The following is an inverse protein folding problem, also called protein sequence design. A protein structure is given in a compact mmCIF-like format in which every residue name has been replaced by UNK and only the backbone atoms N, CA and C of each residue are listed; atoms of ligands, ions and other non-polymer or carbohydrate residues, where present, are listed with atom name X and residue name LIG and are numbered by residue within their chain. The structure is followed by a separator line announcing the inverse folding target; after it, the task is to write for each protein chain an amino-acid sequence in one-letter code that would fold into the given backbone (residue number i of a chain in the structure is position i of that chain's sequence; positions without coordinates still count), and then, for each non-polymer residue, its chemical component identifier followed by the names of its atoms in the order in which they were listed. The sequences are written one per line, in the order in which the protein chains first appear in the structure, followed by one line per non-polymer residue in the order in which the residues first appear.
data_IF_423976047015
#
_entry.id   IF_423976047015
#
_cell.length_a   1.000
_cell.length_b   1.000
_cell.length_c   1.000
_cell.angle_alpha   90.00
_cell.angle_beta   90.00
_cell.angle_gamma   90.00
#
_symmetry.space_group_name_H-M   'P 1'
#
loop_
_entity.id
_entity.type
_entity.pdbx_description
1 polymer ?
#
# COMPACT_ATOMS: atom_id res chain seq x y z
N UNK A 1 -46.60 -1.88 -19.05
CA UNK A 1 -46.00 -2.72 -17.72
C UNK A 1 -44.26 -2.17 -17.95
N UNK A 2 -43.24 -1.41 -17.90
CA UNK A 2 -41.78 -1.12 -17.99
C UNK A 2 -41.33 -2.12 -16.44
N UNK A 3 -40.85 -2.89 -16.54
CA UNK A 3 -40.03 -3.73 -14.89
C UNK A 3 -38.55 -2.72 -15.45
N UNK A 4 -38.62 -1.81 -14.47
CA UNK A 4 -37.12 -1.18 -14.46
C UNK A 4 -36.19 -2.77 -13.61
N UNK A 5 -35.76 -3.29 -14.57
CA UNK A 5 -35.01 -4.15 -13.94
C UNK A 5 -33.55 -2.83 -13.37
N UNK A 6 -33.44 -2.79 -11.90
CA UNK A 6 -32.22 -2.07 -11.83
C UNK A 6 -31.30 -2.89 -11.77
N UNK A 7 -30.55 -2.82 -12.62
CA UNK A 7 -28.96 -2.84 -13.05
C UNK A 7 -28.40 -2.72 -12.12
N UNK A 8 -27.84 -3.19 -10.71
CA UNK A 8 -26.73 -3.10 -9.59
C UNK A 8 -25.89 -2.16 -10.08
N UNK A 9 -25.62 -1.05 -10.28
CA UNK A 9 -24.34 -0.60 -10.89
C UNK A 9 -23.33 -1.12 -9.91
N UNK A 10 -22.36 -2.44 -10.70
CA UNK A 10 -21.30 -2.86 -10.05
C UNK A 10 -20.40 -2.04 -9.24
N UNK A 11 -19.87 -2.03 -7.95
CA UNK A 11 -19.26 -1.30 -7.41
C UNK A 11 -18.06 -1.58 -7.32
N UNK A 12 -16.70 -0.48 -7.51
CA UNK A 12 -15.50 -0.93 -7.94
C UNK A 12 -15.36 -1.15 -6.27
N UNK A 13 -14.15 -2.43 -6.43
CA UNK A 13 -13.55 -2.56 -4.61
C UNK A 13 -12.39 -1.82 -5.09
N UNK A 14 -12.10 -1.04 -3.84
CA UNK A 14 -10.55 0.01 -3.57
C UNK A 14 -10.16 -1.16 -2.47
N UNK A 15 -9.17 -1.52 -2.56
CA UNK A 15 -8.01 -2.89 -1.66
C UNK A 15 -7.16 -1.68 -1.39
N UNK A 16 -7.10 -1.84 -0.10
CA UNK A 16 -6.04 -0.33 0.51
C UNK A 16 -4.86 -1.06 1.66
N UNK A 17 -3.60 -1.08 1.14
CA UNK A 17 -2.77 -1.89 1.79
C UNK A 17 -1.81 -0.88 2.75
N UNK A 18 -1.41 -1.04 4.10
CA UNK A 18 -1.03 0.05 4.75
C UNK A 18 0.23 0.78 5.01
N UNK A 19 1.38 1.68 5.42
CA UNK A 19 2.64 1.75 5.53
C UNK A 19 3.10 0.50 6.85
N UNK A 20 4.39 0.56 6.87
CA UNK A 20 5.16 -0.50 7.88
C UNK A 20 4.31 0.53 9.41
N UNK A 21 4.42 -0.56 10.59
CA UNK A 21 3.82 0.07 11.72
C UNK A 21 2.22 0.54 11.08
N UNK A 22 1.25 0.60 10.23
CA UNK A 22 -0.31 0.87 10.07
C UNK A 22 -0.99 -0.34 9.80
N UNK A 23 -2.05 0.27 10.14
CA UNK A 23 -3.40 -0.46 10.35
C UNK A 23 -4.08 -0.75 9.17
N UNK A 24 -5.32 -1.81 8.66
CA UNK A 24 -6.17 -1.14 8.16
C UNK A 24 -7.31 0.25 7.96
N UNK A 25 -7.32 -0.11 9.63
CA UNK A 25 -8.40 0.94 10.24
C UNK A 25 -7.39 2.70 9.89
N UNK A 26 -6.67 2.52 9.55
CA UNK A 26 -5.87 3.81 8.87
C UNK A 26 -6.49 4.52 8.05
N UNK A 27 -7.18 3.51 6.68
CA UNK A 27 -7.85 3.93 5.80
C UNK A 27 -9.48 4.26 6.02
N UNK A 28 -9.63 3.52 7.17
CA UNK A 28 -11.24 3.89 7.28
C UNK A 28 -12.10 5.21 6.93
N UNK A 29 -11.03 6.40 7.47
CA UNK A 29 -11.42 7.61 7.64
C UNK A 29 -11.73 7.89 5.58
N UNK A 30 -11.18 7.58 4.88
CA UNK A 30 -11.33 7.44 3.69
C UNK A 30 -12.80 7.49 2.84
N UNK A 31 -13.53 6.41 3.93
CA UNK A 31 -14.95 6.32 3.42
C UNK A 31 -15.90 7.57 3.44
N UNK A 32 -15.81 8.44 3.43
CA UNK A 32 -16.58 9.75 4.01
C UNK A 32 -15.82 10.25 2.49
N UNK A 33 -14.97 10.27 2.31
CA UNK A 33 -14.24 11.01 0.93
C UNK A 33 -14.48 9.90 -0.33
N UNK A 34 -14.67 9.08 -0.56
CA UNK A 34 -15.06 8.02 -1.71
C UNK A 34 -16.67 8.44 -2.09
N UNK A 35 -16.86 8.11 -3.39
CA UNK A 35 -18.20 7.96 -4.27
C UNK A 35 -18.71 6.74 -4.02
N UNK A 36 -20.45 6.68 -4.05
CA UNK A 36 -20.84 5.11 -3.45
C UNK A 36 -20.57 4.36 -4.69
N UNK A 37 -20.07 4.58 -5.96
CA UNK A 37 -19.43 3.59 -6.83
C UNK A 37 -18.13 3.04 -6.38
N UNK A 38 -17.51 3.25 -5.63
CA UNK A 38 -16.55 2.67 -4.95
C UNK A 38 -16.52 1.83 -3.33
N UNK A 39 -16.15 1.01 -3.54
CA UNK A 39 -16.13 0.21 -2.25
C UNK A 39 -14.92 -0.20 -1.22
N UNK A 40 -14.45 0.97 -0.48
CA UNK A 40 -13.35 0.58 0.47
C UNK A 40 -13.23 -0.56 1.14
N UNK A 41 -11.81 -1.33 0.89
CA UNK A 41 -11.19 -2.88 1.57
C UNK A 41 -10.33 -2.51 1.77
N UNK A 42 -10.06 -1.79 3.27
CA UNK A 42 -8.47 -1.89 3.95
C UNK A 42 -8.16 -3.82 4.32
N UNK A 43 -7.19 -4.10 4.09
CA UNK A 43 -6.67 -5.31 4.14
C UNK A 43 -5.64 -5.30 5.32
N UNK A 44 -6.21 -5.68 6.30
CA UNK A 44 -5.41 -6.03 7.72
C UNK A 44 -4.55 -7.15 7.55
N UNK A 45 -3.19 -6.81 7.91
CA UNK A 45 -1.58 -7.87 8.43
C UNK A 45 -2.33 -8.46 9.54
N UNK A 46 -1.41 -9.49 9.72
CA UNK A 46 -0.95 -10.64 11.01
C UNK A 46 -0.63 -9.10 12.31
N UNK A 47 -0.72 -9.34 13.28
CA UNK A 47 -0.21 -9.31 14.62
C UNK A 47 -0.93 -7.66 14.74
N UNK A 48 -1.95 -7.12 14.24
CA UNK A 48 -2.40 -5.65 14.70
C UNK A 48 -3.98 -5.26 13.99
N UNK A 49 -4.39 -4.62 14.65
CA UNK A 49 -5.65 -4.06 14.33
C UNK A 49 -6.72 -5.07 15.06
N UNK A 50 -7.70 -5.43 13.73
CA UNK A 50 -8.49 -6.59 13.55
C UNK A 50 -7.97 -8.18 13.82
N UNK A 51 -6.73 -8.17 13.86
CA UNK A 51 -5.89 -9.14 13.80
C UNK A 51 -5.12 -9.13 15.05
N UNK A 52 -4.73 -8.67 15.48
CA UNK A 52 -3.87 -8.54 16.84
C UNK A 52 -3.38 -9.44 17.51
N UNK A 53 -4.07 -11.18 17.76
CA UNK A 53 -3.95 -11.92 18.28
C UNK A 53 -2.96 -12.98 17.27
N UNK A 54 -3.21 -12.62 15.89
CA UNK A 54 -2.80 -13.33 15.12
C UNK A 54 -0.77 -13.57 15.00
N UNK A 55 -0.31 -13.97 14.84
CA UNK A 55 1.02 -14.27 14.60
C UNK A 55 2.30 -13.21 13.79
N UNK A 56 2.91 -12.15 14.12
CA UNK A 56 3.84 -11.71 12.89
C UNK A 56 4.14 -11.88 12.14
N UNK A 57 3.85 -11.57 10.71
CA UNK A 57 5.29 -12.15 9.74
C UNK A 57 6.47 -11.95 10.01
N UNK A 58 7.30 -12.67 9.60
CA UNK A 58 8.82 -12.50 9.77
C UNK A 58 9.25 -12.10 8.34
N UNK A 59 8.61 -12.71 7.71
CA UNK A 59 9.11 -13.19 6.02
C UNK A 59 7.94 -12.07 5.13
N UNK A 60 8.75 -11.54 3.92
CA UNK A 60 7.63 -11.02 3.44
C UNK A 60 7.14 -12.05 2.20
N UNK A 61 6.92 -12.76 1.54
CA UNK A 61 6.55 -13.94 0.94
C UNK A 61 5.19 -14.61 1.85
N UNK A 62 5.37 -14.62 2.73
CA UNK A 62 4.51 -15.36 3.65
C UNK A 62 2.91 -14.35 3.73
N UNK A 63 3.61 -12.94 4.08
CA UNK A 63 2.77 -11.67 4.44
C UNK A 63 1.88 -11.73 3.04
N UNK A 64 2.56 -11.70 1.90
CA UNK A 64 2.08 -11.82 0.46
C UNK A 64 0.44 -12.94 0.32
N UNK A 65 1.38 -14.26 0.95
CA UNK A 65 0.29 -15.18 0.96
C UNK A 65 -1.13 -14.70 1.61
N UNK A 66 -0.64 -13.93 2.54
CA UNK A 66 -1.93 -13.69 3.26
C UNK A 66 -3.29 -12.82 3.16
N UNK A 67 -2.17 -11.98 2.46
CA UNK A 67 -2.92 -10.69 1.45
C UNK A 67 -3.89 -10.70 0.53
N UNK A 68 -3.09 -12.23 -0.17
CA UNK A 68 -3.42 -12.91 -1.43
C UNK A 68 -4.92 -13.96 -0.90
N UNK A 69 -4.93 -14.19 0.45
CA UNK A 69 -6.05 -14.74 0.58
C UNK A 69 -6.92 -14.42 1.15
N UNK A 70 -6.74 -13.14 2.16
CA UNK A 70 -7.54 -11.69 2.16
C UNK A 70 -8.31 -11.53 1.18
N UNK A 71 -7.18 -10.70 0.34
CA UNK A 71 -7.94 -10.10 -0.91
C UNK A 71 -9.19 -11.18 -1.71
N UNK A 72 -9.08 -12.41 -2.26
CA UNK A 72 -9.74 -13.22 -2.56
C UNK A 72 -10.97 -13.79 -1.61
N UNK A 73 -11.10 -13.89 -0.23
CA UNK A 73 -12.06 -14.10 0.34
C UNK A 73 -12.89 -12.24 -0.14
N UNK A 74 -12.18 -11.63 -0.17
CA UNK A 74 -13.51 -10.11 -0.16
C UNK A 74 -13.55 -10.02 -1.86
N UNK A 75 -13.35 -10.88 -3.14
CA UNK A 75 -12.95 -10.18 -4.17
C UNK A 75 -14.28 -11.13 -4.64
N UNK A 76 -15.00 -10.96 -5.28
CA UNK A 76 -16.40 -11.95 -6.01
C UNK A 76 -15.86 -11.92 -7.67
N UNK A 77 -15.92 -12.70 -8.13
CA UNK A 77 -15.55 -13.01 -9.84
C UNK A 77 -15.61 -12.12 -10.69
N UNK A 78 -16.20 -11.36 -10.28
CA UNK A 78 -16.85 -10.37 -12.04
C UNK A 78 -16.56 -9.45 -11.48
N UNK A 79 -16.67 -8.99 -9.94
CA UNK A 79 -15.97 -7.48 -9.63
C UNK A 79 -15.19 -6.59 -9.90
N UNK A 80 -15.18 -5.44 -10.53
CA UNK A 80 -13.65 -5.22 -10.93
C UNK A 80 -13.41 -4.36 -9.66
N UNK A 81 -12.23 -4.21 -9.40
CA UNK A 81 -10.96 -3.46 -8.00
C UNK A 81 -10.00 -2.80 -9.05
N UNK A 82 -9.19 -2.04 -7.95
CA UNK A 82 -7.97 -1.35 -7.74
C UNK A 82 -7.31 -1.80 -6.65
N UNK A 83 -5.64 -1.63 -6.64
CA UNK A 83 -5.18 -2.16 -5.56
C UNK A 83 -4.35 -0.58 -5.36
N UNK A 84 -4.73 0.08 -3.94
CA UNK A 84 -3.62 1.07 -3.44
C UNK A 84 -3.05 0.64 -1.99
N UNK A 85 -1.50 0.79 -2.52
CA UNK A 85 -0.40 0.79 -1.43
C UNK A 85 0.44 1.93 -1.03
N UNK A 86 0.42 2.13 0.16
CA UNK A 86 1.48 3.40 0.47
C UNK A 86 2.34 2.64 1.42
N UNK A 87 3.67 2.96 0.92
CA UNK A 87 5.01 2.53 1.53
C UNK A 87 5.68 1.32 1.50
N UNK A 88 5.84 -0.17 2.50
CA UNK A 88 5.56 -1.55 2.52
C UNK A 88 4.26 -1.14 1.65
N UNK A 89 2.98 -1.40 1.68
CA UNK A 89 1.79 -1.52 1.35
C UNK A 89 2.06 -1.81 -0.52
N UNK A 90 2.79 -0.75 -0.84
CA UNK A 90 2.88 -0.16 -2.11
C UNK A 90 3.93 -1.82 -2.82
N UNK A 91 4.90 -2.12 -1.65
CA UNK A 91 5.45 -3.55 -2.50
C UNK A 91 4.49 -4.20 -2.25
N UNK A 92 3.49 -4.69 -1.30
CA UNK A 92 2.79 -5.84 -1.36
C UNK A 92 1.47 -6.03 -2.55
N UNK A 93 1.37 -4.63 -3.08
CA UNK A 93 0.93 -4.16 -3.95
C UNK A 93 0.78 -5.00 -5.15
N UNK A 94 2.13 -4.62 -5.49
CA UNK A 94 3.74 -5.24 -6.56
C UNK A 94 3.42 -6.93 -6.65
N UNK A 95 3.98 -7.27 -5.55
CA UNK A 95 3.44 -8.34 -5.55
C UNK A 95 2.80 -9.15 -5.25
N UNK A 96 1.52 -8.65 -4.69
CA UNK A 96 0.11 -9.47 -4.88
C UNK A 96 -0.88 -9.40 -6.53
N UNK A 97 -0.12 -8.35 -7.54
CA UNK A 97 -0.40 -8.08 -8.35
C UNK A 97 0.67 -9.44 -9.56
N UNK A 98 1.24 -9.92 -9.04
CA UNK A 98 2.35 -10.61 -9.58
C UNK A 98 1.93 -11.80 -9.12
N UNK A 99 1.24 -12.28 -8.38
CA UNK A 99 0.92 -13.48 -7.45
C UNK A 99 -0.84 -14.00 -7.90
N UNK A 100 -1.57 -12.47 -7.87
CA UNK A 100 -2.76 -12.71 -9.18
C UNK A 100 -2.31 -13.31 -10.33
N UNK A 101 -1.51 -12.87 -11.11
CA UNK A 101 -0.99 -13.43 -12.74
C UNK A 101 -0.53 -14.41 -12.54
N UNK A 102 0.50 -14.98 -11.73
CA UNK A 102 0.81 -16.26 -11.82
C UNK A 102 -0.38 -17.37 -11.32
N UNK A 103 -1.49 -17.20 -10.70
CA UNK A 103 -2.02 -17.84 -10.35
C UNK A 103 -3.53 -17.91 -11.34
N UNK A 104 -3.55 -17.25 -12.47
CA UNK A 104 -4.57 -16.83 -13.72
C UNK A 104 -5.81 -16.19 -12.94
N UNK A 105 -5.41 -15.10 -11.93
CA UNK A 105 -6.83 -14.72 -11.43
C UNK A 105 -7.32 -13.64 -12.22
N UNK A 106 -8.47 -12.77 -11.92
CA UNK A 106 -8.88 -11.89 -12.31
C UNK A 106 -7.94 -10.63 -11.96
N UNK A 107 -7.49 -9.78 -12.74
CA UNK A 107 -6.59 -8.82 -12.31
C UNK A 107 -7.01 -6.66 -12.15
N UNK A 108 -6.40 -6.45 -11.52
CA UNK A 108 -6.81 -5.18 -11.08
C UNK A 108 -7.08 -4.03 -11.96
N UNK A 109 -8.07 -3.64 -12.40
CA UNK A 109 -8.04 -2.04 -13.38
C UNK A 109 -7.38 -0.94 -13.07
N UNK A 110 -6.68 -1.01 -12.02
CA UNK A 110 -5.78 0.02 -11.79
C UNK A 110 -4.82 -0.37 -10.18
N UNK A 111 -3.61 0.17 -10.74
CA UNK A 111 -2.84 -0.10 -9.41
C UNK A 111 -2.16 1.41 -8.88
N UNK A 112 -2.26 1.89 -7.75
CA UNK A 112 -1.67 2.90 -7.13
C UNK A 112 -0.62 2.31 -6.23
N UNK A 113 0.64 3.04 -6.69
CA UNK A 113 1.91 3.09 -5.79
C UNK A 113 2.07 4.34 -5.27
N UNK A 114 2.06 4.56 -4.06
CA UNK A 114 2.72 5.65 -2.76
C UNK A 114 3.69 5.31 -1.91
N UNK A 115 4.18 6.82 -2.29
CA UNK A 115 5.54 6.98 -0.86
C UNK A 115 6.38 5.68 -1.16
N UNK A 116 6.59 5.42 -2.63
CA UNK A 116 7.94 4.05 -2.72
C UNK A 116 8.49 3.91 -3.91
N UNK A 117 9.80 3.80 -4.08
CA UNK A 117 10.42 3.68 -5.03
C UNK A 117 10.04 2.13 -6.17
N UNK A 118 10.33 2.04 -7.48
CA UNK A 118 10.50 1.06 -7.77
C UNK A 118 10.86 -0.39 -7.29
N UNK A 119 10.17 -1.67 -6.95
CA UNK A 119 10.48 -2.57 -6.34
C UNK A 119 11.96 -3.18 -6.69
N UNK A 120 12.37 -2.90 -8.34
CA UNK A 120 13.61 -3.19 -8.23
C UNK A 120 14.92 -2.48 -7.90
N UNK A 121 14.21 -1.28 -7.10
CA UNK A 121 15.54 -0.18 -6.17
C UNK A 121 15.55 -1.04 -4.78
N UNK A 122 16.92 -1.43 -4.74
CA UNK A 122 17.12 -1.65 -3.20
C UNK A 122 17.93 -0.54 -2.66
N UNK A 123 16.81 0.36 -2.09
CA UNK A 123 17.57 1.65 -1.38
C UNK A 123 18.94 1.01 0.37
N UNK A 124 18.28 -0.10 0.66
CA UNK A 124 18.72 -0.62 1.83
C UNK A 124 20.51 -1.01 1.53
N UNK A 125 20.59 -1.33 0.07
CA UNK A 125 22.07 -1.62 -0.10
C UNK A 125 22.64 -0.55 -0.49
N UNK A 126 21.99 0.45 -0.80
CA UNK A 126 22.85 1.75 -1.42
C UNK A 126 23.26 2.72 -0.34
N UNK A 127 21.83 3.40 0.23
CA UNK A 127 21.66 4.75 1.08
C UNK A 127 20.85 4.95 2.14
N UNK A 128 19.84 3.60 2.90
CA UNK A 128 19.97 3.64 3.81
C UNK A 128 20.04 2.43 4.52
N UNK A 129 20.03 2.97 5.85
CA UNK A 129 20.23 1.97 7.49
C UNK A 129 19.06 1.27 7.27
N UNK A 130 19.62 -0.32 7.66
CA UNK A 130 18.57 -1.14 8.12
C UNK A 130 18.17 -0.82 10.00
N UNK A 131 17.28 -0.99 10.34
CA UNK A 131 16.96 -0.15 11.35
C UNK A 131 16.68 -1.27 12.67
N UNK A 132 15.80 -2.62 11.38
CA UNK A 132 15.00 -3.49 12.05
C UNK A 132 16.10 -4.28 13.02
N UNK A 133 16.90 -4.23 13.33
CA UNK A 133 18.29 -4.80 14.21
C UNK A 133 18.49 -4.18 15.58
N UNK A 134 18.05 -2.47 15.02
CA UNK A 134 18.70 -1.85 16.28
C UNK A 134 17.48 -1.98 17.77
N UNK A 135 18.48 -1.73 18.87
CA UNK A 135 17.61 -1.74 20.04
C UNK A 135 16.43 -0.84 20.14
N UNK A 136 15.52 -1.20 21.08
CA UNK A 136 14.35 -0.85 20.97
C UNK A 136 14.13 1.09 21.47
N UNK A 137 15.33 1.74 21.75
CA UNK A 137 15.50 3.54 22.22
C UNK A 137 16.27 3.53 20.48
N UNK A 138 17.20 3.41 20.05
CA UNK A 138 17.83 3.50 18.35
C UNK A 138 16.65 3.56 17.68
N UNK A 139 15.90 2.32 18.09
CA UNK A 139 15.17 2.41 16.46
C UNK A 139 13.54 3.49 16.90
N UNK A 140 13.40 4.06 17.83
CA UNK A 140 12.27 4.83 18.39
C UNK A 140 13.08 6.14 18.17
N UNK A 141 14.65 6.40 17.83
CA UNK A 141 14.92 7.67 17.33
C UNK A 141 14.63 7.59 16.02
N UNK A 142 14.93 6.59 15.38
CA UNK A 142 14.83 6.61 14.03
C UNK A 142 13.74 6.34 13.55
N UNK A 143 12.11 6.15 13.88
CA UNK A 143 11.24 6.57 13.79
C UNK A 143 10.68 7.88 14.34
N UNK A 144 11.14 8.59 15.20
CA UNK A 144 10.90 9.78 15.23
C UNK A 144 11.43 10.89 13.91
N UNK A 145 12.88 10.14 13.07
CA UNK A 145 13.58 11.06 12.22
C UNK A 145 12.80 10.93 10.69
N UNK A 146 11.90 9.73 10.86
CA UNK A 146 11.17 9.07 9.57
C UNK A 146 9.48 10.41 9.72
N UNK A 147 9.35 11.13 10.78
CA UNK A 147 7.87 11.42 11.02
C UNK A 147 7.00 10.38 10.96
N UNK A 148 7.20 9.27 11.34
CA UNK A 148 6.84 8.06 11.10
C UNK A 148 5.72 7.51 12.79
N UNK A 149 6.41 8.13 13.98
CA UNK A 149 5.17 8.24 15.01
C UNK A 149 4.57 9.65 15.61
N UNK A 150 3.73 9.63 16.13
CA UNK A 150 3.11 10.90 16.77
C UNK A 150 3.72 11.13 17.94
N UNK A 151 3.79 12.50 18.79
CA UNK A 151 3.93 12.86 20.17
C UNK A 151 2.98 11.52 20.70
N UNK A 152 2.26 11.83 20.89
CA UNK A 152 1.17 10.85 21.57
C UNK A 152 1.66 9.59 21.61
N UNK A 153 2.04 8.86 20.47
CA UNK A 153 2.74 7.48 20.82
C UNK A 153 4.15 7.62 21.36
N UNK A 154 5.14 8.12 21.20
CA UNK A 154 6.20 8.66 22.31
C UNK A 154 5.97 8.97 23.24
N UNK A 155 5.38 9.24 23.87
CA UNK A 155 4.74 9.90 25.33
C UNK A 155 3.80 8.71 26.14
N UNK A 156 3.77 7.39 25.54
CA UNK A 156 3.08 6.31 25.78
C UNK A 156 3.52 4.86 25.77
N UNK A 157 4.28 4.57 27.05
CA UNK A 157 5.01 3.41 27.04
C UNK A 157 4.55 2.27 26.71
N UNK A 158 3.01 1.62 27.38
CA UNK A 158 2.51 0.71 26.41
C UNK A 158 1.89 0.75 25.27
N UNK A 159 1.75 1.91 24.75
CA UNK A 159 1.42 2.00 23.11
C UNK A 159 3.04 1.70 22.45
N UNK A 160 4.23 2.10 22.72
CA UNK A 160 5.47 1.75 22.18
C UNK A 160 5.76 0.05 22.47
N UNK A 161 5.14 -0.28 23.53
CA UNK A 161 5.53 -1.73 23.84
C UNK A 161 5.10 -2.71 22.85
N UNK A 162 3.56 -2.63 22.51
CA UNK A 162 2.21 -3.23 22.16
C UNK A 162 2.74 -2.98 20.53
N UNK A 163 3.15 -2.09 19.96
CA UNK A 163 3.17 -0.95 18.70
C UNK A 163 5.13 -1.15 18.11
N UNK A 164 6.27 -1.42 18.88
CA UNK A 164 7.27 -1.62 18.84
C UNK A 164 7.68 -3.01 17.57
N UNK A 165 7.19 -4.15 18.72
CA UNK A 165 7.53 -5.45 17.66
C UNK A 165 6.51 -5.60 16.33
N UNK A 166 5.40 -5.03 16.16
CA UNK A 166 4.80 -4.57 14.50
C UNK A 166 5.59 -3.84 13.74
N UNK A 167 6.54 -2.65 14.29
CA UNK A 167 7.37 -1.66 13.31
C UNK A 167 8.25 -2.51 13.63
N UNK A 168 9.11 -3.31 13.96
CA UNK A 168 10.56 -4.06 13.46
C UNK A 168 9.88 -5.30 12.98
N UNK A 169 8.91 -6.18 13.00
CA UNK A 169 8.63 -6.83 11.98
C UNK A 169 8.48 -6.39 10.46
N UNK A 170 7.71 -5.10 10.24
CA UNK A 170 7.48 -4.79 9.10
C UNK A 170 8.71 -4.39 8.60
N UNK A 171 9.58 -3.72 9.17
CA UNK A 171 10.83 -3.10 8.91
C UNK A 171 12.12 -4.26 8.18
N UNK A 172 11.86 -5.01 9.15
CA UNK A 172 12.54 -6.36 8.88
C UNK A 172 12.01 -7.03 7.45
N UNK A 173 10.76 -7.12 7.00
CA UNK A 173 10.22 -7.52 5.94
C UNK A 173 10.65 -6.40 5.01
N UNK A 174 10.73 -5.26 4.88
CA UNK A 174 10.68 -4.20 4.15
C UNK A 174 12.07 -4.07 3.56
N UNK A 175 13.00 -4.35 4.21
CA UNK A 175 14.78 -4.26 4.46
C UNK A 175 15.38 -5.46 4.20
N UNK A 176 14.65 -6.41 4.05
CA UNK A 176 14.95 -7.88 3.84
C UNK A 176 14.45 -8.48 2.15
N UNK A 177 13.39 -7.38 1.67
CA UNK A 177 12.51 -7.54 0.65
C UNK A 177 13.29 -8.00 -0.78
N UNK A 178 13.83 -8.80 -1.57
CA UNK A 178 14.39 -9.19 -2.81
C UNK A 178 13.72 -8.89 -3.50
N UNK A 179 14.24 -8.37 -4.64
CA UNK A 179 13.17 -8.16 -6.06
C UNK A 179 13.97 -9.02 -6.64
N UNK A 180 13.02 -10.40 -7.33
CA UNK A 180 13.37 -11.00 -8.55
C UNK A 180 12.83 -10.18 -9.64
N UNK A 181 14.50 -10.76 -10.25
CA UNK A 181 14.32 -10.53 -12.30
C UNK A 181 13.06 -11.13 -13.05
N UNK A 182 13.03 -10.88 -14.08
CA UNK A 182 11.93 -11.11 -14.97
C UNK A 182 10.41 -11.22 -14.44
N UNK A 183 10.33 -9.84 -13.77
CA UNK A 183 8.71 -9.87 -13.60
C UNK A 183 7.62 -9.45 -14.49
N UNK A 184 7.02 -10.63 -14.47
CA UNK A 184 5.29 -10.06 -15.69
C UNK A 184 5.53 -8.56 -15.26
N UNK A 185 5.45 -7.75 -16.58
CA UNK A 185 4.94 -6.41 -16.83
C UNK A 185 3.67 -6.06 -17.00
N UNK A 186 3.25 -5.42 -15.58
CA UNK A 186 1.82 -5.13 -15.28
C UNK A 186 0.95 -4.38 -16.92
N UNK A 187 -0.06 -5.02 -16.97
CA UNK A 187 -1.17 -4.67 -17.99
C UNK A 187 -2.24 -3.61 -17.81
N UNK A 188 -2.24 -3.26 -16.75
CA UNK A 188 -3.07 -2.89 -16.16
C UNK A 188 -2.60 -0.94 -16.10
N UNK A 189 -3.07 0.07 -15.97
CA UNK A 189 -2.93 1.37 -15.81
C UNK A 189 -2.26 1.44 -14.54
N UNK A 190 -0.98 2.46 -13.88
CA UNK A 190 -0.54 2.68 -12.98
C UNK A 190 -0.52 4.26 -12.56
N UNK A 191 -0.57 4.35 -11.06
CA UNK A 191 -0.77 5.72 -10.46
C UNK A 191 0.26 5.78 -9.75
N UNK A 192 1.47 6.31 -9.91
CA UNK A 192 2.52 6.77 -8.73
C UNK A 192 2.54 7.94 -8.31
N UNK A 193 2.13 7.94 -6.78
CA UNK A 193 1.74 8.91 -5.93
C UNK A 193 3.29 9.26 -5.13
N UNK A 194 3.75 10.55 -5.48
CA UNK A 194 5.09 11.03 -3.87
C UNK A 194 5.07 11.42 -3.73
N UNK A 195 5.95 12.46 -2.26
CA UNK A 195 6.31 13.52 -2.04
C UNK A 195 7.14 14.23 -2.41
N UNK A 196 7.61 15.63 -2.69
CA UNK A 196 8.95 16.69 -3.27
C UNK A 196 9.46 16.29 -2.31
N UNK A 197 9.33 16.11 -0.59
CA UNK A 197 10.41 16.08 -0.13
C UNK A 197 10.49 14.65 0.74
N UNK A 198 10.07 13.72 0.15
CA UNK A 198 10.13 12.17 0.01
C UNK A 198 11.63 11.81 -0.20
N UNK A 199 11.99 10.68 0.59
CA UNK A 199 13.18 10.27 0.51
C UNK A 199 13.79 9.78 -0.63
N UNK A 200 13.07 9.57 -2.24
CA UNK A 200 13.13 9.60 -3.17
C UNK A 200 13.55 10.26 -4.22
N UNK A 201 14.34 10.28 -5.58
CA UNK A 201 14.86 10.62 -6.34
C UNK A 201 13.57 10.96 -7.51
N UNK A 202 13.61 11.84 -8.13
CA UNK A 202 12.46 11.74 -9.33
C UNK A 202 12.83 10.41 -10.58
N UNK A 203 14.24 9.97 -10.08
CA UNK A 203 14.99 8.69 -11.53
C UNK A 203 13.80 7.78 -10.71
N UNK A 204 13.77 7.51 -9.61
CA UNK A 204 13.46 6.23 -8.92
C UNK A 204 11.70 5.97 -8.74
N UNK A 205 11.17 7.53 -8.33
CA UNK A 205 9.61 7.45 -8.80
C UNK A 205 9.78 6.90 -10.26
N UNK A 206 10.15 7.74 -11.32
CA UNK A 206 9.72 7.29 -12.96
C UNK A 206 10.25 5.63 -13.12
N UNK A 207 10.70 5.28 -12.33
CA UNK A 207 11.63 3.99 -12.98
C UNK A 207 10.36 2.85 -12.90
N UNK A 208 9.25 3.35 -11.83
CA UNK A 208 7.81 1.82 -12.07
C UNK A 208 7.34 1.54 -13.43
N UNK A 209 7.66 3.22 -14.62
CA UNK A 209 7.28 2.92 -16.02
C UNK A 209 7.67 1.43 -16.47
N UNK A 210 8.62 1.33 -15.89
CA UNK A 210 9.33 -0.44 -16.13
C UNK A 210 8.15 -1.12 -16.31
N UNK A 211 8.09 -1.26 -15.06
CA UNK A 211 6.63 -2.19 -14.66
C UNK A 211 5.14 -2.09 -15.10
N UNK A 212 5.12 -1.81 -15.85
CA UNK A 212 4.10 -1.96 -16.82
C UNK A 212 3.73 -1.53 -18.43
N UNK A 213 3.06 -2.25 -19.12
CA UNK A 213 3.14 -2.44 -20.51
C UNK A 213 1.70 -1.29 -20.87
N UNK A 214 0.92 -0.67 -19.74
CA UNK A 214 0.13 0.73 -19.90
C UNK A 214 0.51 1.98 -19.45
N UNK A 215 -0.02 2.77 -19.51
CA UNK A 215 -0.01 4.25 -18.73
C UNK A 215 0.36 3.89 -17.48
N UNK A 216 1.44 4.77 -17.39
CA UNK A 216 1.96 5.15 -15.68
C UNK A 216 1.92 6.91 -15.41
N UNK A 217 1.02 7.44 -14.74
CA UNK A 217 0.84 8.66 -14.41
C UNK A 217 1.70 8.92 -13.12
N UNK A 218 2.62 9.90 -12.65
CA UNK A 218 3.52 10.45 -12.00
C UNK A 218 2.84 11.32 -11.65
N UNK A 219 2.22 11.54 -10.12
CA UNK A 219 2.13 12.59 -9.17
C UNK A 219 2.82 13.03 -8.22
N UNK A 220 3.17 14.42 -8.21
CA UNK A 220 4.20 14.91 -7.04
C UNK A 220 3.31 15.90 -5.83
N UNK A 221 3.01 15.42 -4.88
CA UNK A 221 2.53 16.06 -3.87
C UNK A 221 3.41 17.08 -2.68
N UNK A 222 3.47 18.69 -2.58
CA UNK A 222 4.39 19.32 -1.50
C UNK A 222 4.12 19.01 0.09
N UNK A 223 5.20 17.99 0.11
CA UNK A 223 5.23 17.19 1.65
C UNK A 223 6.07 16.18 1.67
N UNK A 224 6.44 15.71 3.06
CA UNK A 224 7.43 14.36 2.99
C UNK A 224 6.43 13.29 2.77
N UNK A 225 6.76 12.08 3.40
CA UNK A 225 6.39 10.52 3.02
C UNK A 225 4.93 10.64 3.12
N UNK A 226 4.66 10.73 4.67
CA UNK A 226 2.35 11.12 4.71
C UNK A 226 2.31 12.26 4.10
N UNK A 227 2.35 12.89 3.25
CA UNK A 227 1.59 13.53 2.25
C UNK A 227 0.24 13.06 1.79
N UNK A 228 0.11 11.33 2.16
CA UNK A 228 -1.72 11.33 1.78
C UNK A 228 -2.88 11.96 3.33
N UNK A 229 -1.83 11.99 4.01
CA UNK A 229 -2.70 12.84 5.60
C UNK A 229 -2.67 14.10 5.06
N UNK A 230 -2.00 15.09 4.60
CA UNK A 230 -1.83 16.31 4.22
C UNK A 230 -2.88 16.63 3.17
N UNK A 231 -2.47 15.60 1.74
CA UNK A 231 -3.32 16.29 0.54
C UNK A 231 -4.54 15.18 0.68
N UNK A 232 -5.13 14.57 1.69
CA UNK A 232 -6.16 13.30 1.15
C UNK A 232 -7.34 13.63 0.21
N UNK A 233 -7.72 14.85 0.66
CA UNK A 233 -9.18 15.14 -0.86
C UNK A 233 -8.39 15.32 -2.15
N UNK A 234 -6.89 15.48 -2.48
CA UNK A 234 -6.56 15.45 -3.66
C UNK A 234 -6.45 13.99 -4.14
N UNK A 235 -5.17 13.17 -2.98
CA UNK A 235 -5.35 11.78 -3.21
C UNK A 235 -6.45 11.00 -3.72
N UNK A 236 -7.70 11.40 -2.90
CA UNK A 236 -9.26 10.67 -3.10
C UNK A 236 -9.40 11.22 -5.11
N UNK A 237 -9.35 12.66 -4.96
CA UNK A 237 -9.73 12.90 -6.38
C UNK A 237 -8.98 12.49 -7.54
N UNK A 238 -7.81 11.95 -7.25
CA UNK A 238 -6.68 11.28 -8.45
C UNK A 238 -7.91 10.00 -8.63
N UNK A 239 -7.59 9.28 -6.91
CA UNK A 239 -8.32 7.94 -7.13
C UNK A 239 -9.59 7.84 -8.04
N UNK A 240 -10.45 8.62 -7.76
CA UNK A 240 -11.55 8.79 -8.59
C UNK A 240 -11.55 9.17 -10.14
N UNK A 241 -10.35 10.25 -10.69
CA UNK A 241 -10.11 10.61 -12.18
C UNK A 241 -9.87 8.88 -12.34
N UNK A 242 -8.55 8.44 -12.15
CA UNK A 242 -7.88 7.32 -12.46
C UNK A 242 -8.75 6.62 -12.91
N UNK A 243 -9.79 6.08 -11.55
CA UNK A 243 -10.52 4.47 -11.81
C UNK A 243 -12.00 5.01 -12.68
N UNK A 244 -12.33 6.06 -12.84
CA UNK A 244 -13.65 6.14 -13.79
C UNK A 244 -13.55 6.50 -15.13
N UNK A 245 -12.05 6.09 -16.04
CA UNK A 245 -11.85 6.07 -17.32
C UNK A 245 -12.28 4.86 -18.37
N UNK A 246 -13.84 4.93 -18.57
CA UNK A 246 -14.23 4.32 -19.44
C UNK A 246 -15.46 4.82 -19.99
N UNK A 247 -15.27 5.54 -21.01
CA UNK A 247 -16.65 5.67 -22.05
C UNK A 247 -15.64 5.35 -23.43
#
# INVERSE_FOLDING_TARGET
MNSFVNGERRQLKLFCIPYAGGSATYYLKWRRHLDQDIKLVPLELSGRGARFEEPLHRNFQDAVDDLYNHLLRELDTEEPYAIFGHSMGALFGFELYQKLHFNQKALPRHMFFSGKQAPHINLFMTRREKIHGLPDEQLLEKLKEYNGVTQEFLNNHELIKMFLPVIRADFRMVETYQFIADRYRMNCPITILNGSHDYMTEEEVKAWEMHTTNTCAVISFKGGHFFIDEHLSQVIHIIHSSIKVEH
#
